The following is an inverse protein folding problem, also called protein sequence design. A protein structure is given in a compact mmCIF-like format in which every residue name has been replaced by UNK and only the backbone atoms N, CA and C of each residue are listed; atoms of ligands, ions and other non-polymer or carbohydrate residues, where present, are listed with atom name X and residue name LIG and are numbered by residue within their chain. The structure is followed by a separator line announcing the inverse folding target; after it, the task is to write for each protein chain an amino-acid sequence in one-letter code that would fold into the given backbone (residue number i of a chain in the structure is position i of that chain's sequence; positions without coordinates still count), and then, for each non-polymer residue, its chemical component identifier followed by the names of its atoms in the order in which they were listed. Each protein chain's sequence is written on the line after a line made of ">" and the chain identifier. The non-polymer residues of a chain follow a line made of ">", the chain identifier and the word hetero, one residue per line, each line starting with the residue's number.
data_IF_640603456337
#
_entry.id   IF_640603456337
#
_cell.length_a   1.000
_cell.length_b   1.000
_cell.length_c   1.000
_cell.angle_alpha   90.00
_cell.angle_beta   90.00
_cell.angle_gamma   90.00
#
_symmetry.space_group_name_H-M   'P 1'
#
loop_
_entity.id
_entity.type
_entity.pdbx_description
1 polymer ?
#
# COMPACT_ATOMS: atom_id res chain seq x y z
N UNK A 1 0.98 -32.37 45.26
CA UNK A 1 0.20 -32.74 43.99
C UNK A 1 0.01 -31.16 43.34
N UNK A 2 0.10 -30.11 44.14
CA UNK A 2 -0.32 -28.73 43.65
C UNK A 2 0.93 -28.45 43.02
N UNK A 3 1.81 -28.42 43.10
CA UNK A 3 3.23 -27.77 42.69
C UNK A 3 3.55 -28.42 41.60
N UNK A 4 3.36 -29.61 41.19
CA UNK A 4 3.42 -30.27 39.57
C UNK A 4 2.17 -29.71 38.67
N UNK A 5 1.19 -29.65 39.25
CA UNK A 5 -0.49 -29.06 38.34
C UNK A 5 -0.07 -27.74 38.10
N UNK A 6 0.66 -26.74 38.41
CA UNK A 6 1.19 -25.57 38.03
C UNK A 6 2.22 -25.74 37.53
N UNK A 7 3.18 -26.03 37.18
CA UNK A 7 4.22 -26.03 36.30
C UNK A 7 3.50 -26.88 35.08
N UNK A 8 2.90 -27.91 34.99
CA UNK A 8 2.28 -28.28 33.87
C UNK A 8 1.46 -27.77 32.86
N UNK A 9 0.60 -26.90 33.65
CA UNK A 9 -0.50 -25.63 33.27
C UNK A 9 0.33 -24.47 32.67
N UNK A 10 1.52 -24.29 33.36
CA UNK A 10 2.66 -23.37 32.72
C UNK A 10 3.35 -23.78 31.89
N UNK A 11 3.56 -24.65 32.00
CA UNK A 11 4.16 -25.32 30.75
C UNK A 11 3.68 -25.68 29.22
N UNK A 12 1.86 -25.84 29.29
CA UNK A 12 0.84 -25.68 28.99
C UNK A 12 1.06 -24.86 27.61
N UNK A 13 0.54 -23.73 28.69
CA UNK A 13 0.67 -22.10 27.95
C UNK A 13 1.66 -21.55 27.67
N UNK A 14 2.96 -21.62 27.93
CA UNK A 14 3.79 -21.48 27.21
C UNK A 14 3.78 -22.38 25.82
N UNK A 15 3.98 -23.67 25.38
CA UNK A 15 3.73 -24.63 24.39
C UNK A 15 2.82 -23.82 23.38
N UNK A 16 1.47 -24.03 24.26
CA UNK A 16 0.06 -23.45 22.95
C UNK A 16 0.58 -21.75 22.36
N UNK A 17 0.75 -20.80 23.30
CA UNK A 17 1.31 -19.59 23.34
C UNK A 17 2.51 -19.23 22.22
N UNK A 18 3.55 -20.33 22.19
CA UNK A 18 4.60 -20.71 21.09
C UNK A 18 4.22 -21.04 19.81
N UNK A 19 3.25 -22.09 19.93
CA UNK A 19 3.13 -22.91 18.67
C UNK A 19 1.94 -22.03 18.01
N UNK A 20 0.96 -21.18 18.75
CA UNK A 20 0.41 -20.13 18.13
C UNK A 20 0.65 -18.95 17.54
N UNK A 21 1.90 -18.78 17.37
CA UNK A 21 2.84 -17.57 16.98
C UNK A 21 3.25 -18.10 15.77
N UNK A 22 4.08 -19.16 15.93
CA UNK A 22 4.52 -19.81 15.11
C UNK A 22 3.91 -20.19 14.08
N UNK A 23 2.68 -20.76 14.36
CA UNK A 23 1.27 -20.73 13.23
C UNK A 23 1.18 -19.54 12.23
N UNK A 24 0.72 -18.31 13.37
CA UNK A 24 0.99 -16.87 12.62
C UNK A 24 1.87 -16.55 11.83
N UNK A 25 2.99 -16.73 12.27
CA UNK A 25 4.03 -16.34 11.06
C UNK A 25 4.30 -17.44 10.23
N UNK A 26 4.21 -18.54 10.13
CA UNK A 26 3.55 -19.57 8.93
C UNK A 26 2.68 -19.00 8.17
N UNK A 27 1.55 -18.77 8.58
CA UNK A 27 0.57 -18.15 7.66
C UNK A 27 0.65 -16.99 7.32
N UNK A 28 1.31 -15.81 7.83
CA UNK A 28 1.88 -14.74 7.01
C UNK A 28 2.80 -14.93 6.28
N UNK A 29 3.67 -15.68 6.36
CA UNK A 29 4.67 -16.06 5.55
C UNK A 29 3.98 -16.95 3.87
N UNK A 30 3.29 -17.69 4.52
CA UNK A 30 2.35 -18.54 3.39
C UNK A 30 1.67 -17.62 2.61
N UNK A 31 0.73 -16.86 3.19
CA UNK A 31 0.02 -15.55 2.69
C UNK A 31 1.21 -14.81 1.77
N UNK A 32 2.16 -14.35 1.90
CA UNK A 32 2.78 -13.45 0.85
C UNK A 32 3.30 -13.91 0.11
N UNK A 33 3.87 -15.63 0.79
CA UNK A 33 4.38 -16.78 -0.10
C UNK A 33 3.09 -17.09 -1.40
N UNK A 34 1.58 -16.99 -0.86
CA UNK A 34 0.77 -17.47 -1.54
C UNK A 34 0.57 -16.18 -3.13
N UNK A 35 0.52 -15.11 -2.14
CA UNK A 35 0.52 -13.57 -3.18
C UNK A 35 1.21 -13.84 -4.09
N UNK A 36 3.19 -14.10 -3.76
CA UNK A 36 4.10 -14.39 -4.53
C UNK A 36 3.68 -15.34 -5.81
N UNK A 37 3.58 -16.17 -5.33
CA UNK A 37 3.10 -17.70 -6.30
C UNK A 37 2.20 -17.38 -7.07
N UNK A 38 1.17 -16.64 -6.88
CA UNK A 38 0.32 -16.17 -7.19
C UNK A 38 0.49 -14.92 -8.53
N UNK A 39 1.52 -14.25 -8.19
CA UNK A 39 2.34 -13.38 -9.48
C UNK A 39 2.97 -13.95 -10.14
N UNK A 40 3.52 -15.32 -10.03
CA UNK A 40 4.38 -15.84 -11.26
C UNK A 40 2.98 -16.54 -12.76
N UNK A 41 2.37 -15.59 -13.19
CA UNK A 41 1.84 -16.18 -14.62
C UNK A 41 3.11 -15.24 -15.69
N UNK A 42 4.26 -16.71 -15.84
CA UNK A 42 5.19 -16.45 -16.72
C UNK A 42 4.03 -16.49 -17.96
N UNK A 43 3.40 -15.38 -19.08
CA UNK A 43 2.85 -15.69 -20.37
C UNK A 43 3.77 -14.49 -21.07
N UNK A 44 4.97 -14.75 -21.60
CA UNK A 44 5.13 -14.64 -23.19
C UNK A 44 4.44 -15.17 -23.88
N UNK A 45 3.68 -15.03 -24.56
CA UNK A 45 3.36 -15.35 -25.64
C UNK A 45 2.39 -14.93 -26.34
N UNK A 46 1.85 -13.90 -26.86
CA UNK A 46 0.82 -13.86 -28.47
C UNK A 46 -0.44 -14.22 -28.28
N UNK A 47 -1.21 -13.60 -27.87
CA UNK A 47 -2.36 -13.41 -28.93
C UNK A 47 -3.58 -12.31 -29.00
N UNK A 48 -3.89 -10.97 -29.50
CA UNK A 48 -5.16 -10.18 -29.60
C UNK A 48 -6.38 -10.01 -28.76
N UNK A 49 -6.52 -9.62 -27.67
CA UNK A 49 -7.58 -9.14 -27.41
C UNK A 49 -7.30 -8.12 -26.27
N UNK A 50 -7.66 -6.88 -26.43
CA UNK A 50 -7.45 -5.64 -25.06
C UNK A 50 -7.31 -5.87 -23.63
N UNK A 51 -6.35 -5.25 -23.62
CA UNK A 51 -5.82 -5.78 -21.61
C UNK A 51 -6.98 -5.08 -20.47
N UNK A 52 -7.53 -5.77 -19.93
CA UNK A 52 -8.18 -5.02 -18.68
C UNK A 52 -7.02 -4.38 -17.80
N UNK A 53 -7.32 -3.41 -17.91
CA UNK A 53 -6.21 -2.34 -17.03
C UNK A 53 -5.58 -2.76 -15.72
N UNK A 54 -4.27 -3.30 -16.29
CA UNK A 54 -3.23 -3.61 -15.54
C UNK A 54 -2.07 -2.30 -15.46
N UNK A 55 -1.02 -2.78 -14.18
CA UNK A 55 -0.89 -1.72 -13.71
C UNK A 55 0.68 -1.43 -14.89
N UNK A 56 0.84 -2.23 -15.63
CA UNK A 56 1.74 -2.11 -16.99
C UNK A 56 1.49 -1.09 -17.65
N UNK A 57 0.04 -1.19 -18.07
CA UNK A 57 -0.68 -0.07 -19.31
C UNK A 57 -0.53 1.10 -18.25
N UNK A 58 -0.67 0.92 -17.40
CA UNK A 58 -0.93 2.82 -16.39
C UNK A 58 0.62 3.28 -15.97
N UNK A 59 2.12 1.89 -15.96
CA UNK A 59 3.63 2.47 -15.58
C UNK A 59 3.80 3.31 -17.53
N UNK A 60 3.38 1.86 -18.13
CA UNK A 60 3.96 2.50 -19.78
C UNK A 60 2.79 3.80 -20.23
N UNK A 61 1.47 4.35 -19.86
CA UNK A 61 1.09 5.66 -19.62
C UNK A 61 1.82 6.73 -18.98
N UNK A 62 2.10 6.61 -17.74
CA UNK A 62 3.16 7.86 -16.71
C UNK A 62 4.56 7.91 -17.48
N UNK A 63 4.93 6.81 -18.13
CA UNK A 63 6.31 6.69 -18.87
C UNK A 63 6.07 7.65 -20.32
N UNK A 64 5.03 7.58 -20.64
CA UNK A 64 4.91 8.09 -21.90
C UNK A 64 4.62 9.81 -21.79
N UNK A 65 4.24 9.99 -20.55
CA UNK A 65 3.19 11.21 -20.49
C UNK A 65 3.85 12.14 -19.82
N UNK A 66 4.80 11.37 -18.65
CA UNK A 66 5.78 11.94 -17.61
C UNK A 66 7.29 11.07 -17.29
N UNK A 67 8.09 11.30 -18.52
CA UNK A 67 8.75 10.75 -18.58
C UNK A 67 9.99 11.23 -17.55
N UNK A 68 10.99 9.93 -16.88
CA UNK A 68 11.77 9.78 -15.61
C UNK A 68 13.18 10.77 -16.48
N UNK A 69 13.87 11.85 -16.06
CA UNK A 69 14.92 12.24 -16.65
C UNK A 69 16.16 12.18 -15.08
N UNK A 70 17.61 11.96 -15.62
CA UNK A 70 18.58 12.39 -14.69
C UNK A 70 18.32 13.30 -13.64
N UNK A 71 18.85 13.08 -13.01
CA UNK A 71 19.05 14.81 -11.55
C UNK A 71 20.31 14.62 -12.46
N UNK A 72 20.79 15.95 -12.98
CA UNK A 72 22.11 17.04 -13.00
C UNK A 72 22.35 17.55 -12.03
N UNK A 73 23.37 17.53 -11.44
CA UNK A 73 23.82 19.02 -10.15
C UNK A 73 24.49 20.07 -11.03
N UNK A 74 23.61 21.23 -11.14
CA UNK A 74 23.82 22.29 -11.57
C UNK A 74 25.26 23.17 -10.75
N UNK A 75 26.59 22.75 -10.93
CA UNK A 75 27.41 23.67 -10.03
C UNK A 75 27.63 24.92 -9.57
N UNK A 76 25.51 25.53 -8.94
CA UNK A 76 25.95 26.93 -9.62
C UNK A 76 24.90 27.77 -8.79
N UNK A 77 24.06 26.88 -8.27
CA UNK A 77 22.82 27.54 -7.32
C UNK A 77 22.62 27.11 -6.15
N UNK A 78 23.20 27.87 -4.89
CA UNK A 78 22.53 27.40 -3.70
C UNK A 78 20.87 27.76 -3.93
N UNK A 79 20.56 27.47 -2.87
CA UNK A 79 18.80 27.66 -2.88
C UNK A 79 18.01 27.80 -3.84
N UNK A 80 17.34 26.81 -4.12
CA UNK A 80 15.90 26.46 -4.41
C UNK A 80 15.39 24.86 -3.61
N UNK A 81 14.19 25.48 -3.06
CA UNK A 81 13.34 24.42 -3.04
C UNK A 81 13.27 23.18 -4.08
N UNK A 82 13.52 23.31 -5.01
CA UNK A 82 13.11 22.16 -6.33
C UNK A 82 14.65 21.00 -5.76
N UNK A 83 15.27 21.15 -5.16
CA UNK A 83 16.48 19.99 -5.05
C UNK A 83 16.16 19.22 -3.92
N UNK A 84 14.84 18.86 -3.60
CA UNK A 84 14.53 17.71 -2.65
C UNK A 84 13.01 17.15 -3.27
N UNK A 85 12.86 15.84 -2.66
CA UNK A 85 11.53 15.23 -3.04
C UNK A 85 11.06 14.95 -1.78
N UNK A 86 9.30 15.86 -1.83
CA UNK A 86 8.69 15.91 -0.81
C UNK A 86 7.85 14.80 -0.15
N UNK A 87 8.20 13.73 -0.86
CA UNK A 87 7.26 12.25 -0.39
C UNK A 87 8.43 12.09 0.54
N UNK A 88 9.54 11.49 -0.04
CA UNK A 88 10.21 10.66 0.75
C UNK A 88 11.10 11.89 1.37
N UNK A 89 11.31 13.22 1.58
CA UNK A 89 12.16 14.03 2.06
C UNK A 89 13.44 14.29 2.52
N UNK A 90 13.67 13.64 1.38
CA UNK A 90 15.34 13.26 0.60
C UNK A 90 15.73 14.16 -0.39
N UNK A 91 16.71 14.53 -0.42
CA UNK A 91 17.53 15.49 -1.31
C UNK A 91 17.85 15.14 -2.54
N UNK A 92 17.72 15.25 -3.91
CA UNK A 92 18.24 14.85 -5.08
C UNK A 92 19.70 14.84 -5.25
N UNK A 93 20.24 13.56 -5.33
CA UNK A 93 21.27 13.39 -5.85
C UNK A 93 21.40 13.13 -7.47
N UNK A 94 22.99 13.28 -7.91
CA UNK A 94 23.17 13.17 -9.33
C UNK A 94 23.38 11.82 -9.72
N UNK A 95 22.47 11.47 -10.62
CA UNK A 95 22.00 10.21 -11.14
C UNK A 95 20.65 9.76 -10.68
N UNK A 96 20.32 10.27 -9.84
CA UNK A 96 18.53 10.14 -9.39
C UNK A 96 17.54 10.13 -10.54
N UNK A 97 16.64 9.06 -10.74
CA UNK A 97 15.50 9.37 -11.59
C UNK A 97 14.38 9.83 -10.94
N UNK A 98 14.55 11.25 -11.78
CA UNK A 98 13.13 11.89 -11.24
C UNK A 98 12.25 12.20 -12.11
N UNK A 99 11.02 12.42 -11.77
CA UNK A 99 10.00 12.88 -12.52
C UNK A 99 9.42 14.65 -12.04
N UNK A 100 9.23 15.39 -13.42
CA UNK A 100 8.79 16.86 -13.11
C UNK A 100 7.32 16.40 -13.95
N UNK A 101 6.78 16.86 -13.36
CA UNK A 101 5.09 17.00 -13.67
C UNK A 101 4.89 18.45 -14.14
N UNK A 102 3.64 18.54 -14.97
CA UNK A 102 3.63 19.66 -15.65
C UNK A 102 2.82 21.05 -14.73
N UNK A 103 2.82 20.48 -13.43
CA UNK A 103 2.64 21.22 -12.36
C UNK A 103 4.10 21.90 -11.65
N UNK A 104 5.18 21.79 -12.12
CA UNK A 104 6.07 21.87 -11.96
C UNK A 104 7.01 21.38 -10.60
N UNK A 105 6.41 20.46 -9.91
CA UNK A 105 7.15 20.14 -9.03
C UNK A 105 7.82 18.91 -9.87
N UNK A 106 8.76 18.46 -8.71
CA UNK A 106 9.78 17.15 -8.99
C UNK A 106 9.76 16.16 -8.17
N UNK A 107 9.88 15.10 -8.38
CA UNK A 107 10.14 13.77 -7.15
C UNK A 107 10.90 12.89 -7.70
N UNK A 108 11.16 11.71 -6.55
CA UNK A 108 11.95 10.74 -7.71
C UNK A 108 10.50 9.92 -8.19
N UNK A 109 11.24 9.32 -9.27
CA UNK A 109 10.53 8.22 -10.16
C UNK A 109 9.82 7.45 -9.15
N UNK A 110 10.40 6.39 -8.44
CA UNK A 110 10.03 5.58 -7.72
C UNK A 110 8.98 6.16 -6.57
N UNK A 111 8.80 6.92 -6.09
CA UNK A 111 8.08 7.69 -4.96
C UNK A 111 6.96 8.70 -5.78
N UNK A 112 7.16 9.46 -7.00
CA UNK A 112 5.83 9.32 -7.53
C UNK A 112 4.90 8.00 -7.72
N UNK A 113 5.65 6.88 -8.88
CA UNK A 113 5.38 6.01 -9.33
C UNK A 113 4.40 5.26 -8.00
N UNK A 114 4.96 4.91 -6.71
CA UNK A 114 3.72 4.51 -5.92
C UNK A 114 3.09 5.42 -5.68
N UNK A 115 3.48 7.15 -5.34
CA UNK A 115 2.14 7.59 -5.23
C UNK A 115 0.72 7.76 -6.13
N UNK A 116 1.31 7.71 -7.29
CA UNK A 116 0.02 6.95 -8.68
C UNK A 116 -0.43 6.01 -8.26
N UNK A 117 0.15 4.94 -8.29
CA UNK A 117 -0.56 3.29 -7.91
C UNK A 117 -1.46 3.43 -6.65
N UNK A 118 -1.01 4.58 -5.46
CA UNK A 118 -2.25 4.49 -4.16
C UNK A 118 -2.78 5.33 -4.24
N UNK A 119 -2.65 6.45 -4.82
CA UNK A 119 -3.39 8.02 -4.68
C UNK A 119 -3.67 8.75 -5.36
N UNK A 120 -5.08 8.53 -6.44
CA UNK A 120 -5.30 8.91 -7.41
C UNK A 120 -4.93 9.98 -8.80
N UNK A 121 -3.77 9.10 -9.11
CA UNK A 121 -3.27 9.94 -10.50
C UNK A 121 -3.09 11.19 -10.22
N UNK A 122 -2.70 11.81 -9.15
CA UNK A 122 -2.95 13.42 -8.76
C UNK A 122 -1.10 13.84 -7.94
N UNK A 123 -0.74 14.99 -7.91
CA UNK A 123 0.29 15.47 -7.48
C UNK A 123 0.37 15.93 -6.16
N UNK A 124 1.21 15.38 -5.39
CA UNK A 124 1.71 15.24 -3.92
C UNK A 124 1.46 17.10 -3.10
N UNK A 125 1.79 17.20 -4.23
CA UNK A 125 2.32 19.16 -3.26
C UNK A 125 0.44 19.92 -3.66
N UNK A 126 0.11 19.56 -5.05
CA UNK A 126 -0.73 20.92 -5.53
C UNK A 126 -2.28 20.16 -6.18
N UNK A 127 -2.49 18.73 -5.77
CA UNK A 127 -3.81 17.51 -6.35
C UNK A 127 -3.72 18.04 -7.57
N UNK A 128 -2.96 18.70 -8.35
CA UNK A 128 -3.36 18.47 -9.43
C UNK A 128 -3.40 17.42 -10.20
N UNK A 129 -4.37 16.98 -11.31
CA UNK A 129 -4.23 16.09 -12.02
C UNK A 129 -2.82 15.74 -12.86
N UNK A 130 -2.21 14.52 -12.88
CA UNK A 130 -1.18 14.13 -13.09
C UNK A 130 -1.25 13.87 -15.02
N UNK A 131 -2.37 12.74 -14.80
CA UNK A 131 -3.07 12.54 -16.09
C UNK A 131 -4.75 12.76 -16.33
N UNK A 132 -4.66 12.48 -17.90
CA UNK A 132 -6.16 13.20 -18.00
C UNK A 132 -7.07 12.67 -17.80
N UNK A 133 -8.31 12.63 -17.53
CA UNK A 133 -9.63 11.99 -16.71
C UNK A 133 -9.98 10.51 -17.51
N UNK A 134 -9.54 10.52 -18.81
CA UNK A 134 -9.87 9.31 -19.88
C UNK A 134 -9.36 8.22 -19.08
N UNK A 135 -8.22 8.47 -18.67
CA UNK A 135 -6.71 7.57 -17.85
C UNK A 135 -7.04 7.35 -16.40
N UNK A 136 -7.55 8.29 -15.84
CA UNK A 136 -7.96 8.66 -14.31
C UNK A 136 -8.93 7.79 -13.99
N UNK A 137 -10.42 7.86 -14.51
CA UNK A 137 -11.55 7.37 -14.75
C UNK A 137 -11.77 5.50 -13.90
N UNK A 138 -10.57 4.82 -14.67
CA UNK A 138 -9.84 3.41 -14.66
C UNK A 138 -9.60 3.23 -12.98
N UNK A 139 -8.84 3.84 -12.60
CA UNK A 139 -8.59 3.68 -10.74
C UNK A 139 -9.43 4.20 -10.44
N UNK A 140 -10.31 5.15 -10.24
CA UNK A 140 -11.34 5.36 -9.28
C UNK A 140 -12.57 4.17 -9.69
N UNK A 141 -12.55 3.63 -10.59
CA UNK A 141 -13.45 2.47 -10.29
C UNK A 141 -12.72 1.06 -9.63
N UNK A 142 -11.93 0.90 -9.40
CA UNK A 142 -10.56 0.39 -8.85
C UNK A 142 -10.67 0.37 -7.08
N UNK A 143 -11.14 1.91 -6.98
CA UNK A 143 -10.92 2.19 -5.55
C UNK A 143 -12.40 2.08 -4.74
N UNK A 144 -13.10 2.55 -5.81
CA UNK A 144 -14.99 2.29 -5.33
C UNK A 144 -15.10 0.85 -5.35
N UNK A 145 -14.83 0.03 -6.27
CA UNK A 145 -14.98 -1.61 -5.93
C UNK A 145 -13.49 -1.95 -4.69
N UNK A 146 -12.84 -1.68 -4.03
CA UNK A 146 -12.40 -1.51 -2.89
C UNK A 146 -12.49 -0.97 -1.23
N UNK A 147 -13.96 0.04 -1.82
CA UNK A 147 -15.05 0.88 -0.73
C UNK A 147 -15.89 0.18 -1.22
N UNK A 148 -16.43 -0.72 -1.06
CA UNK A 148 -17.82 -1.70 -0.66
C UNK A 148 -17.47 -2.33 0.31
N UNK A 149 -16.76 -2.08 0.94
CA UNK A 149 -17.09 -2.55 2.22
C UNK A 149 -18.21 -1.67 3.03
N UNK A 150 -19.30 -1.95 3.02
CA UNK A 150 -21.04 -0.82 3.64
C UNK A 150 -20.85 -1.96 4.91
N UNK A 151 -20.62 -0.55 5.49
CA UNK A 151 -21.76 -0.90 6.53
C UNK A 151 -21.75 -1.71 7.81
N UNK A 152 -21.61 -2.88 8.24
CA UNK A 152 -21.80 -3.33 9.22
C UNK A 152 -21.30 -3.21 10.51
N UNK A 153 -20.70 -2.06 10.82
CA UNK A 153 -19.93 -1.80 11.99
C UNK A 153 -21.42 -1.41 13.08
N UNK A 154 -22.52 -1.25 12.57
CA UNK A 154 -23.99 -1.43 13.39
C UNK A 154 -24.08 -2.77 13.59
N UNK A 155 -24.04 -3.58 12.56
CA UNK A 155 -24.16 -5.77 12.81
C UNK A 155 -22.82 -5.72 14.07
N UNK A 156 -21.67 -5.31 14.09
CA UNK A 156 -20.70 -5.34 14.79
C UNK A 156 -20.70 -4.69 16.68
N UNK A 157 -21.12 -3.76 16.47
CA UNK A 157 -21.49 -3.16 17.44
C UNK A 157 -22.47 -3.62 18.36
N UNK A 158 -23.72 -3.99 17.97
CA UNK A 158 -24.51 -4.73 18.06
C UNK A 158 -24.10 -6.24 19.08
N UNK A 159 -23.70 -6.99 17.91
CA UNK A 159 -22.97 -8.29 18.95
C UNK A 159 -21.77 -8.22 19.63
N UNK A 160 -21.21 -7.21 19.58
CA UNK A 160 -20.54 -6.69 21.18
C UNK A 160 -20.92 -6.08 22.03
N UNK A 161 -22.63 -5.49 21.97
CA UNK A 161 -23.38 -5.32 22.70
C UNK A 161 -24.03 -6.11 23.70
N UNK A 162 -24.92 -7.55 22.60
CA UNK A 162 -25.18 -8.42 22.92
C UNK A 162 -24.46 -9.25 23.75
N UNK A 163 -22.65 -9.45 23.44
CA UNK A 163 -21.68 -10.59 24.14
C UNK A 163 -21.93 -9.50 25.53
N UNK A 164 -21.53 -8.06 25.88
CA UNK A 164 -21.61 -7.21 27.17
C UNK A 164 -23.12 -7.57 28.00
N UNK A 165 -23.80 -8.03 27.43
CA UNK A 165 -24.87 -8.15 28.49
C UNK A 165 -25.29 -8.97 29.03
N UNK A 166 -24.45 -8.82 30.02
CA UNK A 166 -25.13 -8.70 31.78
C UNK A 166 -24.35 -9.15 32.88
N UNK A 167 -23.32 -8.16 33.28
CA UNK A 167 -22.71 -7.83 34.37
C UNK A 167 -22.07 -6.31 34.61
N UNK A 168 -23.10 -5.72 34.08
CA UNK A 168 -22.55 -4.02 35.09
C UNK A 168 -24.26 -3.57 35.56
N UNK A 169 -24.60 -4.19 36.49
CA UNK A 169 -25.50 -4.02 37.53
C UNK A 169 -25.00 -4.16 38.75
N UNK A 170 -23.93 -4.28 38.99
CA UNK A 170 -23.67 -4.54 40.46
C UNK A 170 -22.03 -3.62 41.12
N UNK A 171 -21.88 -2.58 41.14
CA UNK A 171 -20.76 -1.87 41.60
C UNK A 171 -21.76 -0.57 42.61
N UNK A 172 -22.66 -0.68 43.51
CA UNK A 172 -22.68 -0.09 44.94
C UNK A 172 -22.13 -0.93 45.75
#
# INVERSE_FOLDING_TARGET
>A
MAAVTQILSHLYTISTVFLTLLLLELLISFRTLFKFLSSTTPSSSSTALLPPASSAAFFNLIESKVPSTLYKLRPLAPDSSESSCSVCLSKFEEGDQIRRLKCKHTFHKDCLDRWLEQEFATCPLCRREVLPREAAGRLRVRREATQEYDGSDEELIFLLSALQGNNLHRLL
#
